data_IF_972516920242
#
_entry.id   IF_972516920242
#
_cell.length_a   1.000
_cell.length_b   1.000
_cell.length_c   1.000
_cell.angle_alpha   90.00
_cell.angle_beta   90.00
_cell.angle_gamma   90.00
#
_symmetry.space_group_name_H-M   'P 1'
#
loop_
_entity.id
_entity.type
_entity.pdbx_description
1 polymer ?
#
# COMPACT_ATOMS: atom_id res chain seq x y z
N UNK A 1 3.64 5.91 -8.90
CA UNK A 1 3.63 6.67 -10.47
C UNK A 1 2.44 6.15 -11.44
N UNK A 2 0.89 6.73 -11.07
CA UNK A 2 -0.16 6.52 -11.30
C UNK A 2 -0.12 6.10 -13.16
N UNK A 3 -0.39 5.13 -13.16
CA UNK A 3 -0.27 5.15 -15.08
C UNK A 3 -2.42 5.19 -15.45
N UNK A 4 -2.48 6.11 -16.64
CA UNK A 4 -3.82 6.33 -17.00
C UNK A 4 -4.34 5.27 -17.96
N UNK A 5 -5.23 4.67 -17.45
CA UNK A 5 -6.12 3.83 -18.08
C UNK A 5 -6.50 4.54 -19.37
N UNK A 6 -5.86 3.65 -20.19
CA UNK A 6 -6.00 4.20 -22.11
C UNK A 6 -4.77 4.38 -22.85
N UNK A 7 -3.56 4.68 -21.69
CA UNK A 7 -2.26 4.98 -22.71
C UNK A 7 -1.34 3.80 -22.14
N UNK A 8 -0.90 3.67 -23.53
CA UNK A 8 0.00 2.36 -23.27
C UNK A 8 1.67 3.47 -23.37
N UNK A 9 1.83 3.65 -22.40
CA UNK A 9 3.03 4.06 -22.03
C UNK A 9 4.12 3.14 -22.28
N UNK A 10 4.93 2.55 -22.67
CA UNK A 10 5.98 1.66 -22.64
C UNK A 10 7.01 2.85 -21.71
N UNK A 11 7.47 2.72 -20.64
CA UNK A 11 8.25 3.15 -19.74
C UNK A 11 9.22 1.75 -19.69
N UNK A 12 10.18 2.85 -20.21
CA UNK A 12 11.77 1.93 -19.65
C UNK A 12 11.62 1.30 -18.33
N UNK A 13 12.36 -0.23 -17.74
CA UNK A 13 11.98 -0.37 -16.32
C UNK A 13 13.37 -0.16 -16.09
N UNK A 14 13.18 1.07 -15.38
CA UNK A 14 14.70 1.41 -14.45
C UNK A 14 13.95 0.76 -13.54
N UNK A 15 15.37 0.27 -13.01
CA UNK A 15 15.71 -0.49 -11.77
C UNK A 15 15.55 0.28 -11.09
N UNK A 16 13.98 0.34 -10.27
CA UNK A 16 13.89 0.99 -9.05
C UNK A 16 14.37 0.88 -7.54
N UNK A 17 14.67 1.46 -7.04
CA UNK A 17 15.05 1.31 -5.57
C UNK A 17 14.01 0.97 -4.43
N UNK A 18 12.81 1.44 -5.39
CA UNK A 18 11.50 1.58 -4.92
C UNK A 18 10.38 0.24 -5.52
N UNK A 19 9.31 -0.38 -4.74
CA UNK A 19 8.23 -0.92 -4.79
C UNK A 19 6.99 -0.99 -3.52
N UNK A 20 5.33 -0.76 -4.71
CA UNK A 20 4.59 -0.86 -3.85
C UNK A 20 4.43 -1.81 -3.23
N UNK A 21 4.34 -2.28 -2.28
CA UNK A 21 4.02 -3.31 -1.05
C UNK A 21 2.71 -3.06 -0.34
N UNK A 22 2.15 -4.27 0.01
CA UNK A 22 0.75 -4.28 0.71
C UNK A 22 1.35 -3.31 2.12
N UNK A 23 0.26 -3.01 2.61
CA UNK A 23 0.14 -2.22 4.52
C UNK A 23 0.71 -3.77 5.47
N UNK A 24 1.63 -3.56 6.02
CA UNK A 24 2.53 -4.55 6.77
C UNK A 24 3.52 -4.98 6.38
N UNK A 25 3.88 -4.97 4.52
CA UNK A 25 4.63 -6.31 4.15
C UNK A 25 5.42 -4.75 3.60
N UNK A 26 6.08 -3.98 4.01
CA UNK A 26 7.01 -2.91 3.10
C UNK A 26 8.24 -2.51 4.51
N UNK A 27 8.83 -1.03 4.46
CA UNK A 27 9.78 -0.86 5.45
C UNK A 27 9.07 0.05 6.33
N UNK A 28 7.67 0.51 6.20
CA UNK A 28 6.94 1.68 6.97
C UNK A 28 6.60 1.00 8.90
N UNK A 29 6.03 1.60 9.78
CA UNK A 29 6.06 1.23 10.87
C UNK A 29 4.38 1.22 10.84
N UNK A 30 3.45 0.40 10.73
CA UNK A 30 2.41 0.91 10.48
C UNK A 30 1.96 0.99 11.98
N UNK A 31 1.61 0.03 13.04
CA UNK A 31 1.43 -0.08 14.39
C UNK A 31 1.54 1.70 14.68
N UNK A 32 3.01 2.02 14.59
CA UNK A 32 3.55 3.61 14.86
C UNK A 32 2.41 4.69 14.58
N UNK A 33 2.38 4.46 13.19
CA UNK A 33 1.35 5.41 12.60
C UNK A 33 -0.53 5.48 12.65
N UNK A 34 -0.95 4.34 13.39
CA UNK A 34 -2.42 3.83 13.42
C UNK A 34 -2.15 4.70 15.03
N UNK A 35 -1.39 4.32 16.01
CA UNK A 35 -1.29 5.43 17.30
C UNK A 35 -1.04 6.76 16.74
N UNK A 36 -0.30 6.99 16.17
CA UNK A 36 0.01 8.56 15.92
C UNK A 36 -1.45 9.18 14.95
N UNK A 37 -2.19 8.34 14.27
CA UNK A 37 -3.46 8.55 13.54
C UNK A 37 -4.69 8.89 14.55
N UNK A 38 -4.61 8.07 15.77
CA UNK A 38 -5.98 8.07 16.63
C UNK A 38 -5.48 9.04 17.72
N UNK A 39 -3.97 9.39 17.99
CA UNK A 39 -3.94 10.22 19.02
C UNK A 39 -4.16 11.78 18.33
N UNK A 40 -4.33 11.58 16.82
CA UNK A 40 -4.74 13.33 16.07
C UNK A 40 -6.05 13.06 16.28
N UNK A 41 -6.84 12.30 16.72
CA UNK A 41 -8.43 12.28 16.61
C UNK A 41 -9.05 11.86 15.07
N UNK A 42 -8.39 11.63 15.04
CA UNK A 42 -8.93 10.91 13.48
C UNK A 42 -9.86 9.73 13.59
N UNK A 43 -11.18 9.58 12.86
CA UNK A 43 -11.72 8.44 12.88
C UNK A 43 -11.46 7.26 12.13
N UNK A 44 -10.84 7.92 10.97
CA UNK A 44 -11.17 6.82 9.53
C UNK A 44 -9.34 6.77 9.22
N UNK A 45 -9.09 5.97 8.75
CA UNK A 45 -7.75 5.34 7.80
C UNK A 45 -8.45 5.12 7.04
N UNK A 46 -7.89 5.74 4.99
CA UNK A 46 -7.78 5.21 3.73
C UNK A 46 -6.81 4.51 2.94
N UNK A 47 -7.01 3.28 3.36
CA UNK A 47 -6.04 2.18 2.30
C UNK A 47 -5.92 2.63 0.47
N UNK A 48 -5.01 2.94 0.14
CA UNK A 48 -5.10 3.39 -1.45
C UNK A 48 -4.56 1.97 -1.54
N UNK A 49 -4.37 1.29 -2.39
CA UNK A 49 -3.56 0.13 -3.29
C UNK A 49 -3.15 1.00 -4.68
N UNK A 50 -2.20 0.32 -4.90
CA UNK A 50 -1.42 0.41 -6.17
C UNK A 50 -1.02 -0.40 -6.64
N UNK A 51 0.00 -1.10 -7.65
CA UNK A 51 0.23 -1.88 -8.07
C UNK A 51 1.23 -2.47 -7.07
N UNK A 52 1.10 -3.61 -7.00
CA UNK A 52 1.98 -4.82 -5.66
C UNK A 52 3.11 -5.47 -7.00
N UNK A 53 4.02 -5.63 -6.56
CA UNK A 53 5.29 -6.17 -7.32
C UNK A 53 5.15 -7.71 -6.70
N UNK A 54 4.93 -8.33 -7.70
CA UNK A 54 4.77 -10.46 -7.89
C UNK A 54 3.42 -10.42 -7.30
N UNK A 55 2.46 -10.11 -7.10
CA UNK A 55 1.08 -10.06 -6.66
C UNK A 55 0.00 -10.05 -7.61
N UNK A 56 -1.10 -10.10 -7.67
CA UNK A 56 -2.41 -9.49 -7.98
C UNK A 56 -2.70 -8.47 -7.30
N UNK A 57 -3.52 -7.81 -7.76
CA UNK A 57 -4.17 -5.92 -7.00
C UNK A 57 -5.16 -6.80 -5.67
N UNK A 58 -6.04 -7.78 -5.92
CA UNK A 58 -7.22 -8.20 -4.95
C UNK A 58 -6.14 -9.01 -3.97
N UNK A 59 -4.67 -9.73 -4.18
CA UNK A 59 -4.53 -10.47 -3.15
C UNK A 59 -3.28 -9.42 -2.25
N UNK A 60 -2.76 -8.29 -3.15
CA UNK A 60 -2.42 -7.73 -2.30
C UNK A 60 -3.23 -6.75 -1.40
N UNK A 61 -4.32 -6.70 -1.50
CA UNK A 61 -5.51 -5.72 -0.88
C UNK A 61 -6.33 -6.76 0.06
N UNK A 62 -5.97 -7.79 -0.25
CA UNK A 62 -6.24 -8.94 1.22
C UNK A 62 -5.45 -9.00 2.17
N UNK A 63 -3.81 -8.98 1.75
CA UNK A 63 -2.77 -8.97 2.89
C UNK A 63 -3.05 -7.75 3.53
N UNK A 64 -2.65 -6.61 3.18
CA UNK A 64 -3.77 -5.30 3.87
C UNK A 64 -4.36 -5.70 4.83
N UNK A 65 -5.75 -5.85 4.21
CA UNK A 65 -6.72 -5.88 5.06
C UNK A 65 -6.21 -7.04 6.31
N UNK A 66 -5.86 -7.99 6.13
CA UNK A 66 -5.03 -9.33 6.96
C UNK A 66 -4.32 -8.77 7.98
N UNK A 67 -3.45 -7.90 7.56
CA UNK A 67 -2.42 -7.22 8.32
C UNK A 67 -2.78 -6.31 9.27
N UNK A 68 -3.90 -5.44 8.70
CA UNK A 68 -4.43 -4.46 9.58
C UNK A 68 -5.61 -4.91 10.87
N UNK A 69 -6.17 -5.88 10.26
CA UNK A 69 -7.10 -6.84 11.32
C UNK A 69 -6.28 -7.54 12.53
N UNK A 70 -5.19 -7.63 12.56
CA UNK A 70 -4.20 -8.64 13.21
C UNK A 70 -3.64 -7.42 14.30
N UNK A 71 -3.83 -6.10 13.90
CA UNK A 71 -3.38 -5.36 15.14
C UNK A 71 -4.56 -4.15 15.93
N UNK A 72 -5.70 -5.03 15.65
CA UNK A 72 -6.75 -4.15 16.17
C UNK A 72 -7.69 -5.52 17.06
#
# INVERSE_FOLDING_TARGET
>A
LYELIGIEEKRAARKSSFEFRPVGHGLQDIPALLEATQSSGASWIIVEQDNSVGRPALEAAAMSIRHLRSLS
#
